data_IF_190436178329
#
_entry.id   IF_190436178329
#
_cell.length_a   1.000
_cell.length_b   1.000
_cell.length_c   1.000
_cell.angle_alpha   90.00
_cell.angle_beta   90.00
_cell.angle_gamma   90.00
#
_symmetry.space_group_name_H-M   'P 1'
#
loop_
_entity.id
_entity.type
_entity.pdbx_description
1 polymer ?
#
# COMPACT_ATOMS: atom_id res chain seq x y z
N UNK A 1 -36.71 -6.04 39.46
CA UNK A 1 -37.08 -5.89 38.99
C UNK A 1 -36.55 -5.31 37.78
N UNK A 2 -36.15 -6.44 36.48
CA UNK A 2 -35.40 -5.70 35.37
C UNK A 2 -36.22 -4.71 34.27
N UNK A 3 -35.51 -3.93 33.93
CA UNK A 3 -35.37 -3.18 32.58
C UNK A 3 -34.11 -2.32 32.28
N UNK A 4 -33.12 -2.98 31.69
CA UNK A 4 -32.59 -3.26 30.46
C UNK A 4 -32.81 -1.96 29.82
N UNK A 5 -31.72 -1.17 29.58
CA UNK A 5 -31.40 -0.40 28.26
C UNK A 5 -29.71 -1.35 27.93
N UNK A 6 -29.83 -2.41 26.93
CA UNK A 6 -29.03 -2.83 26.70
C UNK A 6 -28.62 -1.64 25.13
N UNK A 7 -27.43 -1.78 24.92
CA UNK A 7 -26.95 -0.80 23.58
C UNK A 7 -26.84 0.02 23.53
N UNK A 8 -25.47 0.66 23.50
CA UNK A 8 -24.69 2.18 22.81
C UNK A 8 -23.31 1.38 22.80
N UNK A 9 -23.12 0.04 22.51
CA UNK A 9 -21.78 0.20 21.82
C UNK A 9 -21.63 0.29 20.69
N UNK A 10 -20.98 1.45 20.20
CA UNK A 10 -20.92 2.12 18.95
C UNK A 10 -19.57 1.33 18.83
N UNK A 11 -19.76 0.51 18.17
CA UNK A 11 -18.64 -0.21 17.68
C UNK A 11 -17.70 0.47 16.88
N UNK A 12 -17.06 1.23 16.94
CA UNK A 12 -15.81 1.88 16.36
C UNK A 12 -14.70 0.95 16.64
N UNK A 13 -14.91 -0.35 15.36
CA UNK A 13 -13.76 -0.72 14.89
C UNK A 13 -13.37 -0.36 13.48
N UNK A 14 -12.00 0.53 13.82
CA UNK A 14 -11.44 1.19 13.06
C UNK A 14 -11.60 0.27 11.93
N UNK A 15 -11.89 0.34 10.87
CA UNK A 15 -11.69 -1.03 9.56
C UNK A 15 -10.41 -0.74 8.77
N UNK A 16 -9.56 -1.60 9.37
CA UNK A 16 -8.51 -1.87 9.14
C UNK A 16 -8.71 -2.12 7.24
N UNK A 17 -7.79 -1.09 6.63
CA UNK A 17 -7.57 -1.32 5.27
C UNK A 17 -6.35 -2.46 4.86
N UNK A 18 -7.08 -2.98 4.19
CA UNK A 18 -6.52 -4.29 3.23
C UNK A 18 -5.57 -3.99 1.79
N UNK A 19 -4.65 -4.49 1.37
CA UNK A 19 -4.52 -4.10 0.05
C UNK A 19 -5.10 -4.27 -1.10
N UNK A 20 -6.07 -4.34 -1.23
CA UNK A 20 -7.38 -4.78 -2.11
C UNK A 20 -7.89 -3.96 -1.80
N UNK A 21 -8.20 -3.27 -0.41
CA UNK A 21 -9.24 -1.90 -0.14
C UNK A 21 -8.73 -0.98 -0.70
N UNK A 22 -6.93 -0.22 -0.32
CA UNK A 22 -6.64 0.29 -0.68
C UNK A 22 -6.17 0.89 -1.98
N UNK A 23 -6.37 -0.28 -3.02
CA UNK A 23 -6.00 -0.22 -4.63
C UNK A 23 -7.19 -0.23 -4.97
N UNK A 24 -8.58 -0.46 -4.59
CA UNK A 24 -9.89 -0.35 -4.86
C UNK A 24 -10.22 1.00 -4.85
N UNK A 25 -9.74 1.87 -3.65
CA UNK A 25 -10.22 3.12 -3.49
C UNK A 25 -9.36 3.86 -4.41
N UNK A 26 -8.58 3.69 -4.46
CA UNK A 26 -7.32 4.64 -5.40
C UNK A 26 -7.94 4.67 -7.34
N UNK A 27 -8.26 3.46 -7.79
CA UNK A 27 -8.89 3.22 -8.60
C UNK A 27 -9.94 4.15 -8.47
N UNK A 28 -10.80 3.69 -7.75
CA UNK A 28 -12.31 4.60 -7.45
C UNK A 28 -12.41 5.93 -7.52
N UNK A 29 -10.95 6.57 -7.21
CA UNK A 29 -11.04 8.38 -6.64
C UNK A 29 -10.37 8.65 -8.43
N UNK A 30 -9.32 7.99 -8.89
CA UNK A 30 -8.31 8.54 -9.62
C UNK A 30 -7.93 7.84 -11.50
N UNK A 31 -8.58 6.45 -11.15
CA UNK A 31 -8.16 5.87 -12.29
C UNK A 31 -8.65 6.47 -13.97
N UNK A 32 -9.52 7.37 -14.00
CA UNK A 32 -10.20 8.04 -15.23
C UNK A 32 -9.14 8.90 -15.85
N UNK A 33 -8.69 9.30 -14.90
CA UNK A 33 -7.16 10.77 -15.45
C UNK A 33 -6.32 9.68 -15.39
N UNK A 34 -5.63 9.27 -14.49
CA UNK A 34 -4.56 8.37 -14.32
C UNK A 34 -4.46 6.67 -15.62
N UNK A 35 -5.50 6.42 -16.19
CA UNK A 35 -5.44 5.59 -17.78
C UNK A 35 -5.39 6.49 -19.15
N UNK A 36 -5.87 7.84 -18.70
CA UNK A 36 -5.05 9.36 -19.79
C UNK A 36 -3.56 9.33 -19.94
N UNK A 37 -3.27 9.56 -18.68
CA UNK A 37 -1.79 9.58 -18.45
C UNK A 37 -0.90 8.62 -18.74
N UNK A 38 -1.37 7.37 -18.62
CA UNK A 38 -0.14 6.43 -19.12
C UNK A 38 0.54 5.79 -17.87
N UNK A 39 0.96 4.72 -17.90
CA UNK A 39 1.93 4.53 -17.52
C UNK A 39 3.14 5.48 -17.49
N UNK A 40 3.72 5.17 -17.92
CA UNK A 40 5.08 6.48 -18.26
C UNK A 40 4.95 7.63 -17.23
N UNK A 41 3.58 8.67 -18.04
CA UNK A 41 3.46 9.45 -16.83
C UNK A 41 2.87 9.28 -15.56
N UNK A 42 2.56 8.28 -15.47
CA UNK A 42 2.16 7.98 -13.60
C UNK A 42 3.42 7.34 -13.07
N UNK A 43 4.25 6.63 -13.99
CA UNK A 43 5.55 6.21 -13.43
C UNK A 43 6.52 7.31 -12.53
N UNK A 44 6.58 8.67 -13.62
CA UNK A 44 7.04 9.86 -12.76
C UNK A 44 6.42 10.25 -11.32
N UNK A 45 5.17 9.97 -11.27
CA UNK A 45 4.56 10.81 -10.03
C UNK A 45 4.88 10.14 -8.92
N UNK A 46 4.82 8.21 -9.34
CA UNK A 46 5.57 7.54 -8.40
C UNK A 46 6.59 7.88 -8.04
N UNK A 47 7.67 8.09 -8.97
CA UNK A 47 9.29 8.63 -8.69
C UNK A 47 9.05 10.33 -7.87
N UNK A 48 8.24 11.25 -8.36
CA UNK A 48 8.11 12.28 -7.39
C UNK A 48 7.46 12.21 -6.04
N UNK A 49 6.99 11.37 -5.38
CA UNK A 49 6.55 10.76 -4.21
C UNK A 49 7.68 9.88 -3.26
N UNK A 50 8.80 9.15 -4.49
CA UNK A 50 9.76 8.38 -3.50
C UNK A 50 10.84 9.55 -3.31
N UNK A 51 10.84 10.70 -4.04
CA UNK A 51 11.70 11.76 -3.97
C UNK A 51 11.14 12.62 -2.07
N UNK A 52 10.28 12.70 -2.56
CA UNK A 52 9.70 13.27 -1.13
C UNK A 52 9.64 13.04 0.02
N UNK A 53 9.77 11.41 -0.02
CA UNK A 53 9.56 10.44 1.34
C UNK A 53 11.73 10.40 1.30
N UNK A 54 12.05 10.33 0.20
CA UNK A 54 13.70 10.29 0.51
C UNK A 54 14.38 11.83 1.85
N UNK A 55 13.43 12.99 0.61
CA UNK A 55 13.65 14.24 1.48
C UNK A 55 13.27 14.17 3.29
N UNK A 56 12.20 13.82 3.27
CA UNK A 56 11.09 13.51 4.40
C UNK A 56 12.14 12.91 5.41
N UNK A 57 12.71 11.85 4.78
CA UNK A 57 13.68 10.88 6.14
C UNK A 57 14.49 11.24 6.02
N UNK A 58 15.66 12.15 5.58
CA UNK A 58 16.44 12.70 5.62
C UNK A 58 16.71 14.24 6.55
N UNK A 59 15.53 14.68 6.45
CA UNK A 59 15.48 16.16 7.25
C UNK A 59 14.47 15.33 8.70
N UNK A 60 14.48 14.21 9.09
CA UNK A 60 13.94 13.72 10.11
C UNK A 60 12.63 13.98 10.47
N UNK A 61 11.82 14.73 9.76
CA UNK A 61 10.41 14.91 10.08
C UNK A 61 9.68 13.77 10.10
N UNK A 62 9.20 12.85 10.99
CA UNK A 62 8.20 12.06 11.13
C UNK A 62 6.71 12.16 10.81
N UNK A 63 6.14 13.44 10.76
CA UNK A 63 4.85 13.43 10.17
C UNK A 63 5.00 14.10 8.89
N UNK A 64 5.76 14.66 8.11
CA UNK A 64 6.30 14.35 6.53
C UNK A 64 6.42 13.15 6.42
N UNK A 65 7.57 12.18 6.67
CA UNK A 65 7.89 11.18 6.42
C UNK A 65 6.57 9.86 6.46
N UNK A 66 5.62 10.23 7.42
CA UNK A 66 4.36 9.15 7.71
C UNK A 66 3.99 9.69 6.20
N UNK A 67 2.97 10.84 5.52
CA UNK A 67 2.41 11.12 4.68
C UNK A 67 2.70 10.52 3.37
N UNK A 68 4.50 10.83 3.37
CA UNK A 68 5.17 10.44 1.94
C UNK A 68 5.36 8.84 1.94
N UNK A 69 5.13 7.90 2.83
CA UNK A 69 4.60 6.67 2.82
C UNK A 69 3.26 5.99 2.33
N UNK A 70 2.33 7.11 2.96
CA UNK A 70 1.13 7.06 2.02
C UNK A 70 0.92 7.20 0.82
N UNK A 71 1.59 8.19 0.25
CA UNK A 71 1.45 8.63 -0.73
C UNK A 71 2.40 7.72 -1.94
N UNK A 72 3.20 7.20 -1.44
CA UNK A 72 4.08 5.97 -2.07
C UNK A 72 3.30 4.97 -2.28
N UNK A 73 2.53 4.37 -1.25
CA UNK A 73 1.80 3.23 -1.76
C UNK A 73 0.22 4.07 -2.39
N UNK A 74 0.05 4.96 -2.03
CA UNK A 74 -1.34 5.73 -2.95
C UNK A 74 -0.66 5.79 -4.46
N UNK A 75 0.52 6.54 -5.06
CA UNK A 75 1.10 6.18 -6.52
C UNK A 75 1.28 4.54 -6.70
N UNK A 76 1.70 4.05 -6.17
CA UNK A 76 2.11 2.62 -6.35
C UNK A 76 0.53 1.48 -6.67
N UNK A 77 -0.25 1.87 -6.25
CA UNK A 77 -1.58 1.68 -6.56
C UNK A 77 -2.54 1.82 -7.75
N UNK A 78 -1.87 3.60 -8.03
CA UNK A 78 -2.32 3.89 -9.40
C UNK A 78 -1.67 3.23 -10.34
N UNK A 79 -0.39 3.07 -10.42
CA UNK A 79 0.61 2.53 -10.96
C UNK A 79 0.21 1.18 -11.73
N UNK A 80 0.13 0.58 -10.53
CA UNK A 80 -0.78 -0.94 -10.68
C UNK A 80 -1.92 -1.12 -11.56
N UNK A 81 -2.61 0.05 -11.32
CA UNK A 81 -4.30 0.33 -11.81
C UNK A 81 -4.18 0.54 -13.23
N UNK A 82 -3.31 1.03 -13.95
CA UNK A 82 -3.34 1.58 -15.06
C UNK A 82 -2.09 0.34 -16.01
N UNK A 83 -1.43 -0.35 -15.27
CA UNK A 83 -0.82 -1.90 -15.59
C UNK A 83 -1.86 -3.08 -15.50
N UNK A 84 -2.79 -2.54 -15.32
CA UNK A 84 -3.92 -3.21 -14.33
C UNK A 84 -3.23 -4.90 -14.23
N UNK A 85 -2.75 -4.59 -12.87
CA UNK A 85 -1.95 -5.64 -12.06
C UNK A 85 -2.79 -5.39 -10.78
N UNK A 86 -3.24 -6.63 -10.20
CA UNK A 86 -3.84 -6.95 -8.84
C UNK A 86 -2.64 -7.44 -8.29
N UNK A 87 -2.05 -5.94 -7.09
CA UNK A 87 -1.44 -5.99 -6.28
C UNK A 87 -1.15 -7.26 -5.04
N UNK A 88 -2.89 -7.20 -4.75
CA UNK A 88 -2.94 -8.53 -3.53
C UNK A 88 -2.74 -9.89 -3.99
N UNK A 89 -2.91 -10.60 -5.14
CA UNK A 89 -2.56 -10.94 -5.94
C UNK A 89 -1.34 -11.53 -6.19
N UNK A 90 -0.75 -10.58 -6.73
CA UNK A 90 1.23 -10.47 -7.20
C UNK A 90 1.88 -10.71 -5.49
N UNK A 91 1.71 -9.39 -4.32
CA UNK A 91 2.17 -10.07 -3.84
C UNK A 91 2.16 -11.55 -2.59
N UNK A 92 0.63 -11.65 -2.56
CA UNK A 92 0.32 -13.78 -2.59
C UNK A 92 1.29 -14.26 -3.20
N UNK A 93 1.14 -14.52 -4.46
CA UNK A 93 2.09 -15.35 -5.10
C UNK A 93 3.52 -14.97 -5.35
N UNK A 94 3.91 -13.94 -4.82
CA UNK A 94 5.46 -13.82 -4.48
C UNK A 94 5.75 -14.03 -3.10
N UNK A 95 5.19 -14.00 -1.82
CA UNK A 95 5.46 -13.55 -0.53
C UNK A 95 4.62 -14.37 0.19
N UNK A 96 2.91 -15.10 -0.19
CA UNK A 96 2.28 -15.30 0.66
C UNK A 96 2.60 -17.03 0.99
N UNK A 97 3.92 -17.66 0.77
CA UNK A 97 4.38 -18.94 1.17
C UNK A 97 5.69 -19.14 1.78
N UNK A 98 5.70 -18.08 2.04
CA UNK A 98 7.53 -17.46 2.79
C UNK A 98 8.15 -16.69 1.51
N UNK A 99 9.62 -16.91 1.91
CA UNK A 99 11.18 -16.11 1.44
C UNK A 99 10.70 -16.55 0.15
N UNK A 100 10.79 -16.12 -1.16
CA UNK A 100 11.10 -16.37 -2.47
C UNK A 100 12.33 -17.26 -2.85
N UNK A 101 13.18 -17.36 -2.26
CA UNK A 101 14.23 -18.00 -2.24
C UNK A 101 14.57 -19.46 -1.39
N UNK A 102 14.53 -19.15 -0.02
CA UNK A 102 14.49 -20.20 0.87
C UNK A 102 12.66 -20.75 1.26
N UNK A 103 12.06 -20.06 0.83
CA UNK A 103 10.89 -20.64 1.42
C UNK A 103 10.00 -20.92 3.09
N UNK A 104 10.99 -19.99 3.80
CA UNK A 104 10.92 -19.47 4.90
C UNK A 104 10.28 -18.88 5.58
N UNK A 105 9.24 -18.44 6.64
CA UNK A 105 9.11 -17.57 7.08
C UNK A 105 9.62 -15.84 7.33
N UNK A 106 11.00 -16.65 8.01
CA UNK A 106 11.90 -15.95 8.40
C UNK A 106 13.17 -16.89 7.41
N UNK A 107 12.99 -15.58 6.52
CA UNK A 107 14.35 -15.87 5.34
C UNK A 107 15.92 -16.13 6.04
N UNK A 108 16.41 -17.25 5.42
CA UNK A 108 17.70 -17.35 5.96
C UNK A 108 18.79 -17.49 4.75
N UNK A 109 18.58 -16.61 3.67
CA UNK A 109 19.25 -16.42 2.20
C UNK A 109 20.33 -15.77 3.01
N UNK A 110 21.56 -16.06 2.24
CA UNK A 110 22.40 -15.02 2.12
C UNK A 110 22.34 -13.54 1.87
N UNK A 111 23.20 -12.79 2.69
CA UNK A 111 23.01 -11.15 2.45
C UNK A 111 23.27 -11.04 1.08
N UNK A 112 23.70 -11.54 0.37
CA UNK A 112 24.31 -10.73 -1.03
C UNK A 112 23.29 -10.95 -2.00
N UNK A 113 22.38 -11.87 -1.98
CA UNK A 113 21.05 -12.19 -2.97
C UNK A 113 19.98 -11.22 -2.67
N UNK A 114 19.20 -11.38 -3.22
CA UNK A 114 17.98 -10.48 -3.76
C UNK A 114 17.01 -11.94 -2.96
N UNK A 115 15.83 -11.74 -2.09
CA UNK A 115 15.05 -13.04 -1.55
C UNK A 115 14.20 -13.08 -2.73
#
# INVERSE_FOLDING_TARGET
MNHSTKSDAVNNASADITLSDLQALIHKMYFSKDEERGVEGTFMWLMEEVGELAAALREGDHQATTEEFADVLAWLATIANVARVDLTAAVRKKYGEGCPGCHQFVCICPDDEKP
#
